data_IF_560579444678
#
_entry.id   IF_560579444678
#
_cell.length_a   1.000
_cell.length_b   1.000
_cell.length_c   1.000
_cell.angle_alpha   90.00
_cell.angle_beta   90.00
_cell.angle_gamma   90.00
#
_symmetry.space_group_name_H-M   'P 1'
#
loop_
_entity.id
_entity.type
_entity.pdbx_description
1 polymer ?
#
# COMPACT_ATOMS: atom_id res chain seq x y z
N UNK A 1 -5.76 28.09 38.36
CA UNK A 1 -4.92 27.01 37.82
C UNK A 1 -5.08 27.57 36.36
N UNK A 2 -4.12 28.31 35.45
CA UNK A 2 -4.13 28.71 33.95
C UNK A 2 -4.44 27.83 33.15
N UNK A 3 -5.51 27.40 32.65
CA UNK A 3 -5.73 26.68 31.28
C UNK A 3 -4.65 27.74 30.14
N UNK A 4 -3.54 27.13 30.12
CA UNK A 4 -2.31 27.57 29.29
C UNK A 4 -2.89 27.45 27.62
N UNK A 5 -3.76 28.19 26.73
CA UNK A 5 -4.40 28.06 25.44
C UNK A 5 -2.58 27.87 24.86
N UNK A 6 -2.38 26.55 24.11
CA UNK A 6 -1.07 26.13 23.60
C UNK A 6 -0.98 26.58 22.21
N UNK A 7 -0.70 28.06 21.53
CA UNK A 7 -0.99 28.48 20.34
C UNK A 7 -0.34 27.23 19.93
N UNK A 8 -0.36 26.87 18.90
CA UNK A 8 0.20 25.78 17.83
C UNK A 8 0.28 27.29 16.47
N UNK A 9 1.27 27.14 16.02
CA UNK A 9 1.94 27.80 14.71
C UNK A 9 1.69 26.61 13.94
N UNK A 10 0.54 26.33 13.13
CA UNK A 10 0.66 25.41 11.76
C UNK A 10 -0.96 24.54 11.84
N UNK A 11 -1.12 23.84 10.97
CA UNK A 11 -1.90 23.48 11.03
C UNK A 11 -1.83 21.85 11.45
N UNK A 12 -2.40 21.19 12.33
CA UNK A 12 -2.64 20.13 13.32
C UNK A 12 -3.85 19.42 12.96
N UNK A 13 -3.65 17.67 13.41
CA UNK A 13 -4.67 17.08 13.51
C UNK A 13 -4.57 16.88 15.04
N UNK A 14 -6.14 17.49 15.47
CA UNK A 14 -6.81 17.23 16.96
C UNK A 14 -7.06 15.43 17.50
N UNK A 15 -6.49 14.66 17.83
CA UNK A 15 -6.89 13.26 18.74
C UNK A 15 -7.12 13.28 20.01
N UNK A 16 -8.51 12.96 20.46
CA UNK A 16 -8.36 12.87 21.54
C UNK A 16 -8.90 11.27 22.40
N UNK A 17 -7.76 10.57 23.19
CA UNK A 17 -7.79 9.31 23.54
C UNK A 17 -7.54 9.85 25.46
N UNK A 18 -8.20 8.88 26.15
CA UNK A 18 -8.21 9.19 27.29
C UNK A 18 -8.02 10.09 28.31
N UNK A 19 -8.80 10.74 28.01
CA UNK A 19 -8.56 12.63 28.55
C UNK A 19 -7.48 13.82 28.55
N UNK A 20 -6.49 12.54 27.22
CA UNK A 20 -5.43 13.56 26.80
C UNK A 20 -5.59 14.04 25.19
N UNK A 21 -5.47 15.06 25.03
CA UNK A 21 -5.31 15.90 23.57
C UNK A 21 -3.96 15.57 23.15
N UNK A 22 -3.98 14.74 21.60
CA UNK A 22 -2.98 14.41 21.37
C UNK A 22 -2.90 15.64 19.82
N UNK A 23 -2.02 16.48 19.49
CA UNK A 23 -1.85 17.62 18.43
C UNK A 23 -0.47 16.75 17.63
N UNK A 24 -1.07 16.23 16.69
CA UNK A 24 0.20 16.15 15.42
C UNK A 24 0.38 17.21 14.64
N UNK A 25 1.34 17.86 14.56
CA UNK A 25 2.30 19.11 13.45
C UNK A 25 1.21 18.38 11.98
N UNK A 26 0.80 19.14 11.38
CA UNK A 26 0.80 18.67 9.65
C UNK A 26 1.75 19.37 8.94
N UNK A 27 2.69 19.65 9.58
CA UNK A 27 3.69 20.65 8.66
C UNK A 27 4.66 19.39 8.29
N UNK A 28 4.49 18.45 8.79
CA UNK A 28 5.42 16.73 8.39
C UNK A 28 4.60 16.22 7.75
N UNK A 29 3.16 16.04 6.82
CA UNK A 29 2.64 15.81 5.60
C UNK A 29 3.58 15.12 4.58
N UNK A 30 4.06 14.51 4.87
CA UNK A 30 4.63 13.37 3.43
C UNK A 30 3.64 13.61 2.51
N UNK A 31 4.40 14.68 1.44
CA UNK A 31 3.16 14.17 -0.04
C UNK A 31 2.76 12.92 -0.05
N UNK A 32 1.72 12.90 0.55
CA UNK A 32 0.67 11.81 0.16
C UNK A 32 0.35 11.44 -1.29
N UNK A 33 0.20 12.24 -2.21
CA UNK A 33 -0.42 12.38 -3.34
C UNK A 33 0.91 11.96 -4.13
N UNK A 34 2.43 12.31 -3.63
CA UNK A 34 3.17 11.33 -4.43
C UNK A 34 3.98 10.15 -3.60
N UNK A 35 3.74 9.96 -2.63
CA UNK A 35 3.68 8.92 -1.96
C UNK A 35 2.84 7.55 -3.22
N UNK A 36 1.27 7.88 -2.69
CA UNK A 36 0.20 7.11 -3.22
C UNK A 36 0.63 7.01 -4.51
N UNK A 37 1.31 7.98 -5.72
CA UNK A 37 1.79 7.91 -7.02
C UNK A 37 2.96 6.85 -7.55
N UNK A 38 3.77 6.81 -6.19
CA UNK A 38 5.22 5.71 -6.41
C UNK A 38 4.77 4.36 -5.89
N UNK A 39 3.47 4.29 -4.68
CA UNK A 39 2.87 3.12 -4.83
C UNK A 39 2.25 2.42 -5.85
N UNK A 40 1.21 3.20 -6.72
CA UNK A 40 0.26 3.07 -7.60
C UNK A 40 1.64 2.68 -8.98
N UNK A 41 2.35 3.38 -8.97
CA UNK A 41 3.52 2.92 -9.87
C UNK A 41 4.40 1.63 -9.22
N UNK A 42 4.51 1.41 -8.53
CA UNK A 42 4.87 -0.09 -8.00
C UNK A 42 3.87 -1.65 -8.25
N UNK A 43 2.80 -0.92 -7.67
CA UNK A 43 1.66 -1.71 -8.11
C UNK A 43 1.54 -2.13 -9.60
N UNK A 44 1.45 -1.02 -10.61
CA UNK A 44 1.21 -1.84 -12.01
C UNK A 44 2.48 -2.13 -12.63
N UNK A 45 3.68 -2.12 -12.00
CA UNK A 45 5.02 -3.09 -12.14
C UNK A 45 4.36 -4.94 -11.89
N UNK A 46 3.77 -5.09 -10.71
CA UNK A 46 3.16 -5.71 -10.38
C UNK A 46 2.28 -6.53 -11.15
N UNK A 47 1.63 -5.76 -11.63
CA UNK A 47 0.22 -6.48 -12.14
C UNK A 47 0.69 -6.95 -13.23
N UNK A 48 1.84 -5.97 -14.35
CA UNK A 48 1.98 -6.83 -15.24
C UNK A 48 2.91 -7.93 -14.69
N UNK A 49 3.35 -8.53 -14.21
CA UNK A 49 4.21 -9.73 -13.59
C UNK A 49 3.41 -10.89 -13.60
N UNK A 50 2.53 -10.06 -12.50
CA UNK A 50 1.15 -10.85 -12.13
C UNK A 50 0.81 -11.58 -13.34
N UNK A 51 -0.06 -10.64 -14.53
CA UNK A 51 -0.43 -11.02 -15.68
C UNK A 51 0.50 -11.90 -16.45
N UNK A 52 1.51 -11.79 -16.80
CA UNK A 52 2.65 -12.76 -17.54
C UNK A 52 2.45 -13.80 -16.95
N UNK A 53 2.90 -13.85 -15.69
CA UNK A 53 2.25 -15.78 -14.77
C UNK A 53 1.10 -16.53 -15.01
N UNK A 54 0.45 -15.34 -14.94
CA UNK A 54 -1.12 -16.11 -15.42
C UNK A 54 -1.21 -15.81 -16.69
N UNK A 55 -0.78 -15.65 -17.45
CA UNK A 55 -0.74 -16.04 -19.34
C UNK A 55 0.20 -17.41 -19.15
N UNK A 56 0.95 -17.48 -18.64
CA UNK A 56 1.92 -18.54 -18.48
C UNK A 56 0.99 -19.57 -18.11
N UNK A 57 0.62 -19.42 -16.88
CA UNK A 57 -0.31 -20.90 -16.12
C UNK A 57 -1.23 -21.11 -16.67
N UNK A 58 -2.04 -20.53 -17.46
CA UNK A 58 -3.10 -20.50 -18.28
C UNK A 58 -2.46 -21.16 -19.69
N UNK A 59 -1.49 -21.20 -20.14
CA UNK A 59 -1.09 -21.92 -21.37
C UNK A 59 -1.10 -23.29 -21.36
N UNK A 60 -1.48 -24.17 -22.06
CA UNK A 60 -1.71 -25.48 -21.76
C UNK A 60 -0.32 -25.98 -22.49
N UNK A 61 0.13 -25.61 -23.21
CA UNK A 61 1.59 -26.07 -24.26
C UNK A 61 2.96 -25.89 -23.06
N UNK A 62 2.55 -24.53 -22.45
CA UNK A 62 3.67 -24.68 -21.12
C UNK A 62 3.60 -25.49 -20.24
N UNK A 63 1.87 -25.90 -19.29
CA UNK A 63 1.86 -26.77 -18.38
C UNK A 63 2.31 -27.98 -18.86
N UNK A 64 2.22 -28.59 -20.46
CA UNK A 64 2.50 -29.84 -20.91
C UNK A 64 4.14 -30.14 -20.73
N UNK A 65 4.61 -29.10 -20.78
CA UNK A 65 6.40 -29.26 -21.76
C UNK A 65 6.88 -28.98 -20.68
N UNK A 66 6.77 -27.90 -19.38
CA UNK A 66 7.68 -27.77 -18.52
C UNK A 66 7.80 -28.69 -17.51
N UNK A 67 8.64 -29.15 -16.32
CA UNK A 67 9.12 -29.68 -15.46
C UNK A 67 8.54 -29.18 -14.46
N UNK A 68 7.50 -30.17 -13.73
CA UNK A 68 6.23 -29.95 -12.44
C UNK A 68 7.25 -28.70 -11.51
N UNK A 69 8.15 -28.76 -11.10
CA UNK A 69 9.59 -28.03 -10.48
C UNK A 69 9.44 -26.47 -11.02
N UNK A 70 9.12 -26.24 -12.06
CA UNK A 70 9.15 -24.39 -12.87
C UNK A 70 8.34 -24.62 -12.59
N UNK A 71 6.72 -25.18 -13.10
CA UNK A 71 5.49 -24.84 -12.70
C UNK A 71 5.01 -24.21 -11.45
N UNK A 72 5.32 -25.19 -10.64
CA UNK A 72 5.13 -24.79 -9.04
C UNK A 72 6.07 -23.42 -8.84
N UNK A 73 7.04 -23.32 -8.88
CA UNK A 73 7.79 -21.96 -9.00
C UNK A 73 7.15 -20.71 -9.76
N UNK A 74 6.50 -21.30 -10.44
CA UNK A 74 5.91 -19.79 -11.39
C UNK A 74 4.53 -19.55 -10.06
N UNK A 75 3.89 -21.00 -9.94
CA UNK A 75 2.71 -20.42 -9.07
C UNK A 75 2.82 -19.55 -8.00
N UNK A 76 4.39 -20.13 -7.11
CA UNK A 76 4.04 -19.97 -5.90
C UNK A 76 4.80 -17.94 -6.24
N UNK A 77 5.62 -17.91 -7.37
CA UNK A 77 5.43 -16.07 -7.65
C UNK A 77 4.64 -15.75 -7.81
N UNK A 78 3.47 -16.36 -8.52
CA UNK A 78 2.17 -15.55 -8.90
C UNK A 78 1.65 -15.03 -7.37
N UNK A 79 1.58 -16.34 -6.45
CA UNK A 79 0.59 -15.83 -5.21
C UNK A 79 1.60 -14.55 -4.67
N UNK A 80 2.84 -14.97 -4.89
CA UNK A 80 3.62 -13.89 -4.06
C UNK A 80 3.32 -12.32 -4.53
N UNK A 81 3.40 -12.14 -5.80
CA UNK A 81 3.01 -11.35 -6.51
C UNK A 81 1.65 -10.41 -5.80
N UNK A 82 0.89 -11.40 -5.62
CA UNK A 82 -0.70 -11.30 -5.57
C UNK A 82 -0.60 -10.49 -3.93
N UNK A 83 0.23 -11.14 -3.30
CA UNK A 83 0.30 -11.23 -1.62
C UNK A 83 0.64 -9.71 -1.49
N UNK A 84 1.92 -9.54 -2.29
CA UNK A 84 2.37 -8.04 -2.20
C UNK A 84 1.54 -6.90 -2.76
N UNK A 85 1.23 -7.16 -4.00
CA UNK A 85 -0.03 -6.35 -4.35
C UNK A 85 -1.03 -6.04 -3.90
N UNK A 86 -1.44 -6.85 -2.98
CA UNK A 86 -2.61 -6.28 -1.90
C UNK A 86 -2.36 -5.64 -0.74
N UNK A 87 -1.09 -5.82 -0.34
CA UNK A 87 -0.70 -5.18 1.06
C UNK A 87 -0.23 -3.66 0.45
N UNK A 88 0.07 -3.33 -1.12
CA UNK A 88 0.00 -2.06 -1.39
C UNK A 88 -1.10 -1.41 -1.73
N UNK A 89 -2.08 -1.85 -2.14
CA UNK A 89 -3.51 -1.71 -2.12
C UNK A 89 -4.23 -1.14 -0.95
N UNK A 90 -4.11 -1.95 0.45
CA UNK A 90 -4.47 -1.56 1.48
C UNK A 90 -3.79 -0.40 2.28
N UNK A 91 -2.56 -0.01 1.71
CA UNK A 91 -1.50 0.94 2.11
C UNK A 91 -2.45 1.91 1.42
N UNK A 92 -2.33 2.05 0.17
CA UNK A 92 -3.00 3.71 -0.41
C UNK A 92 -4.64 3.53 -0.08
N UNK A 93 -5.43 2.83 0.24
CA UNK A 93 -6.37 2.73 1.13
C UNK A 93 -6.47 3.97 2.06
N UNK A 94 -5.59 2.82 3.02
CA UNK A 94 -5.49 3.35 4.10
C UNK A 94 -4.80 5.24 4.18
N UNK A 95 -4.48 5.85 3.47
CA UNK A 95 -4.23 6.80 3.08
C UNK A 95 -4.81 7.46 2.39
N UNK A 96 -5.71 6.93 1.97
CA UNK A 96 -7.10 7.65 0.90
C UNK A 96 -7.93 7.94 2.48
N UNK A 97 -8.23 7.29 3.32
CA UNK A 97 -8.51 7.51 4.14
C UNK A 97 -7.97 8.29 5.18
N UNK A 98 -6.91 8.91 5.13
CA UNK A 98 -6.47 9.71 6.18
C UNK A 98 -6.47 11.36 5.65
N UNK A 99 -6.74 11.28 4.01
CA UNK A 99 -6.65 12.29 3.48
C UNK A 99 -8.40 13.41 3.66
N UNK A 100 -9.14 12.11 4.00
CA UNK A 100 -10.77 12.28 3.98
C UNK A 100 -11.13 13.07 5.41
N UNK A 101 -10.14 12.69 6.49
CA UNK A 101 -10.36 13.14 7.94
C UNK A 101 -9.93 14.50 8.00
#
# INVERSE_FOLDING_TARGET
>A
RLEESVEHPGQYLKGVAAGAELYVEASGLIDLSSEKERLRRQMGRLDLEIKRSQEKLANQNYLSRAPEEVVARERTKLQEFQEVRARLQRQIENRESLEEL
#
